data_IF_291988999881
#
_entry.id   IF_291988999881
#
_cell.length_a   1.000
_cell.length_b   1.000
_cell.length_c   1.000
_cell.angle_alpha   90.00
_cell.angle_beta   90.00
_cell.angle_gamma   90.00
#
_symmetry.space_group_name_H-M   'P 1'
#
loop_
_entity.id
_entity.type
_entity.pdbx_description
1 polymer ?
#
# COMPACT_ATOMS: atom_id res chain seq x y z
N UNK A 1 15.36 -13.05 15.56
CA UNK A 1 13.81 -12.95 15.29
C UNK A 1 13.36 -11.73 15.24
N UNK A 2 11.94 -11.49 13.66
CA UNK A 2 11.75 -10.54 13.94
C UNK A 2 10.42 -10.19 14.16
N UNK A 3 9.61 -8.81 14.77
CA UNK A 3 8.49 -9.38 15.23
C UNK A 3 8.19 -7.41 14.53
N UNK A 4 6.65 -7.90 13.93
CA UNK A 4 6.37 -6.89 13.37
C UNK A 4 4.65 -6.80 13.63
N UNK A 5 4.12 -5.49 14.20
CA UNK A 5 2.80 -4.93 14.17
C UNK A 5 1.62 -4.30 12.60
N UNK A 6 1.25 -4.57 12.19
CA UNK A 6 0.77 -4.13 11.17
C UNK A 6 -1.16 -3.93 11.75
N UNK A 7 -1.43 -2.71 11.34
CA UNK A 7 -2.89 -2.27 11.93
C UNK A 7 -3.82 -2.71 10.45
N UNK A 8 -4.44 -4.19 10.96
CA UNK A 8 -5.66 -4.54 9.62
C UNK A 8 -6.60 -3.88 9.85
N UNK A 9 -7.54 -2.98 10.49
CA UNK A 9 -8.56 -2.09 11.09
C UNK A 9 -9.25 -1.86 9.48
N UNK A 10 -8.52 -1.28 8.58
CA UNK A 10 -9.51 -1.55 7.19
C UNK A 10 -10.04 -2.57 6.08
N UNK A 11 -9.83 -3.37 6.99
CA UNK A 11 -9.97 -5.06 6.59
C UNK A 11 -11.03 -5.77 7.57
N UNK A 12 -11.43 -5.14 8.98
CA UNK A 12 -12.18 -5.36 9.89
C UNK A 12 -13.43 -6.13 9.09
N UNK A 13 -14.04 -5.84 8.47
CA UNK A 13 -15.02 -6.30 7.22
C UNK A 13 -15.10 -7.97 7.48
N UNK A 14 -13.76 -8.17 6.71
CA UNK A 14 -13.37 -9.40 6.77
C UNK A 14 -13.43 -10.54 7.92
N UNK A 15 -13.31 -9.69 9.18
CA UNK A 15 -13.73 -10.59 10.26
C UNK A 15 -14.51 -10.07 11.33
N UNK A 16 -15.51 -9.71 11.03
CA UNK A 16 -16.62 -8.94 11.97
C UNK A 16 -17.93 -10.74 11.75
N UNK A 17 -17.84 -11.57 10.99
CA UNK A 17 -18.97 -12.44 11.16
C UNK A 17 -18.21 -13.73 11.60
N UNK A 18 -18.93 -14.21 12.20
CA UNK A 18 -18.47 -15.87 12.83
C UNK A 18 -18.45 -17.28 11.81
N UNK A 19 -17.84 -16.63 11.20
CA UNK A 19 -16.94 -17.71 10.44
C UNK A 19 -15.27 -17.89 10.30
N UNK A 20 -14.77 -18.79 9.76
CA UNK A 20 -13.62 -19.68 9.72
C UNK A 20 -13.02 -18.28 9.18
N UNK A 21 -11.39 -18.06 9.10
CA UNK A 21 -10.94 -17.06 7.87
C UNK A 21 -9.87 -17.91 8.36
N UNK A 22 -8.97 -18.02 6.64
CA UNK A 22 -8.03 -18.45 6.85
C UNK A 22 -6.54 -17.23 6.51
N UNK A 23 -6.00 -17.32 7.49
CA UNK A 23 -4.58 -16.63 6.88
C UNK A 23 -3.23 -17.19 6.55
N UNK A 24 -3.02 -16.93 5.67
CA UNK A 24 -1.99 -17.69 4.32
C UNK A 24 -0.56 -16.53 4.28
N UNK A 25 0.50 -17.05 4.91
CA UNK A 25 1.44 -16.36 4.68
C UNK A 25 2.70 -16.96 3.56
N UNK A 26 3.00 -16.32 2.91
CA UNK A 26 3.60 -16.36 1.58
C UNK A 26 4.97 -15.63 1.77
N UNK A 27 6.19 -16.73 2.14
CA UNK A 27 7.77 -15.80 2.30
C UNK A 27 8.69 -16.59 1.02
N UNK A 28 9.89 -16.26 0.79
CA UNK A 28 10.99 -16.81 0.71
C UNK A 28 11.80 -18.29 1.63
N UNK A 29 11.41 -17.73 2.71
CA UNK A 29 12.81 -18.29 3.49
C UNK A 29 11.91 -19.16 4.03
N UNK A 30 12.74 -20.60 4.65
CA UNK A 30 11.80 -20.91 5.21
C UNK A 30 11.81 -20.53 6.86
N UNK A 31 11.05 -20.89 7.91
CA UNK A 31 10.60 -20.28 9.22
C UNK A 31 9.58 -21.13 9.69
N UNK A 32 9.11 -20.13 11.20
CA UNK A 32 8.07 -20.59 12.02
C UNK A 32 7.44 -19.12 12.27
N UNK A 33 6.26 -18.98 12.08
CA UNK A 33 5.96 -17.77 11.93
C UNK A 33 4.44 -18.02 12.83
N UNK A 34 4.40 -16.78 14.05
CA UNK A 34 3.30 -16.96 14.72
C UNK A 34 2.41 -15.81 14.54
N UNK A 35 1.44 -15.64 14.31
CA UNK A 35 0.36 -14.23 14.17
C UNK A 35 -0.38 -14.39 15.51
N UNK A 36 -0.94 -13.27 15.58
CA UNK A 36 -0.95 -13.13 16.91
C UNK A 36 -2.44 -11.64 16.61
N UNK A 37 -3.83 -11.75 16.70
CA UNK A 37 -4.12 -10.81 16.26
C UNK A 37 -4.80 -10.07 17.87
N UNK A 38 -4.93 -8.98 17.68
CA UNK A 38 -4.47 -7.89 18.54
C UNK A 38 -6.18 -7.39 18.44
N UNK A 39 -7.06 -7.55 19.62
CA UNK A 39 -8.57 -6.58 19.33
C UNK A 39 -8.14 -5.91 20.22
N UNK A 40 -9.01 -4.43 20.21
CA UNK A 40 -8.83 -3.56 21.01
C UNK A 40 -10.33 -2.41 20.65
N UNK A 41 -10.78 -1.76 22.24
CA UNK A 41 -11.83 -1.00 21.83
C UNK A 41 -11.82 0.57 21.75
N UNK A 42 -9.88 0.68 22.09
CA UNK A 42 -9.29 2.19 21.92
C UNK A 42 -9.99 2.22 20.50
N UNK A 43 -9.86 3.68 20.56
CA UNK A 43 -10.67 3.94 19.63
C UNK A 43 -11.77 3.66 18.37
N UNK A 44 -12.83 3.20 18.58
CA UNK A 44 -13.98 2.74 18.21
C UNK A 44 -14.42 3.53 16.92
N UNK A 45 -13.73 4.44 16.54
CA UNK A 45 -13.77 5.56 15.22
C UNK A 45 -14.55 4.50 14.23
N UNK A 46 -14.62 4.97 13.39
CA UNK A 46 -15.28 4.47 12.02
C UNK A 46 -14.32 3.06 11.67
N UNK A 47 -15.24 2.03 11.48
CA UNK A 47 -15.12 0.51 10.85
C UNK A 47 -15.70 0.71 9.91
N UNK A 48 -14.30 -0.10 8.55
CA UNK A 48 -14.97 -0.51 7.80
C UNK A 48 -16.01 -1.26 7.38
N UNK A 49 -17.05 -0.99 6.90
CA UNK A 49 -18.31 -2.30 7.12
C UNK A 49 -17.95 -2.86 5.72
N UNK A 50 -17.60 -2.40 4.72
CA UNK A 50 -16.85 -3.20 3.20
C UNK A 50 -15.97 -3.09 2.59
N UNK A 51 -15.52 -3.60 1.64
CA UNK A 51 -14.26 -3.59 0.98
C UNK A 51 -14.08 -4.36 -0.16
N UNK A 52 -13.60 -4.11 -1.21
CA UNK A 52 -13.22 -5.07 -2.63
C UNK A 52 -11.81 -4.86 -3.04
N UNK A 53 -10.96 -5.88 -3.33
CA UNK A 53 -9.35 -5.53 -4.04
C UNK A 53 -9.98 -4.68 -5.09
N UNK A 54 -9.25 -3.61 -5.34
CA UNK A 54 -9.04 -2.77 -7.24
C UNK A 54 -7.87 -3.65 -7.59
N UNK A 55 -7.16 -4.04 -7.76
CA UNK A 55 -5.89 -4.14 -8.21
C UNK A 55 -4.87 -4.94 -7.31
N UNK A 56 -3.86 -5.94 -7.52
CA UNK A 56 -2.49 -5.80 -7.35
C UNK A 56 -1.49 -5.14 -8.58
N UNK A 57 -0.79 -4.65 -7.75
CA UNK A 57 0.54 -4.01 -8.90
C UNK A 57 1.29 -4.78 -9.78
N UNK A 58 2.24 -4.19 -10.57
CA UNK A 58 3.13 -4.87 -11.30
C UNK A 58 4.18 -4.66 -10.80
N UNK A 59 5.29 -5.26 -11.58
CA UNK A 59 7.12 -4.26 -11.28
C UNK A 59 6.85 -3.05 -12.38
N UNK A 60 7.18 -2.00 -12.08
CA UNK A 60 7.74 -0.94 -12.73
C UNK A 60 9.57 -1.38 -13.57
N UNK A 61 9.45 -1.17 -14.45
CA UNK A 61 10.28 -2.92 -15.30
C UNK A 61 10.83 -1.29 -16.78
N UNK A 62 11.54 -0.14 -16.10
CA UNK A 62 11.94 0.65 -17.08
C UNK A 62 11.13 1.02 -17.81
N UNK A 63 9.84 1.63 -17.87
CA UNK A 63 8.96 2.09 -18.55
C UNK A 63 8.51 3.20 -17.55
N UNK A 64 9.27 4.26 -16.78
CA UNK A 64 8.43 4.97 -15.64
C UNK A 64 7.62 6.23 -16.50
N UNK A 65 8.03 6.08 -17.84
CA UNK A 65 7.54 7.85 -18.45
C UNK A 65 6.22 7.17 -19.61
N UNK A 66 5.70 6.17 -19.73
CA UNK A 66 4.53 5.15 -20.09
C UNK A 66 3.49 4.52 -19.12
N UNK A 67 2.63 5.81 -18.98
CA UNK A 67 1.57 5.83 -18.45
C UNK A 67 0.53 4.42 -18.78
N UNK A 68 0.89 4.10 -20.20
CA UNK A 68 -0.14 2.86 -20.61
C UNK A 68 0.34 1.35 -20.14
N UNK A 69 1.86 1.50 -19.63
CA UNK A 69 2.36 0.24 -19.13
C UNK A 69 1.44 0.12 -17.30
N UNK A 70 1.49 1.21 -16.68
CA UNK A 70 0.99 1.33 -15.15
C UNK A 70 -0.08 1.85 -14.92
N UNK A 71 -1.09 1.40 -15.95
CA UNK A 71 -2.31 2.30 -15.72
C UNK A 71 -3.62 0.47 -15.40
N UNK A 72 -4.35 1.17 -14.47
CA UNK A 72 -5.16 0.46 -13.43
C UNK A 72 -6.89 1.04 -13.65
N UNK A 73 -7.56 -0.17 -13.92
CA UNK A 73 -8.80 0.62 -14.10
C UNK A 73 -9.97 -0.42 -13.62
N UNK A 74 -10.95 0.33 -12.12
CA UNK A 74 -11.58 -0.62 -11.88
C UNK A 74 -12.92 -0.07 -11.35
N UNK A 75 -14.09 -0.40 -11.51
CA UNK A 75 -15.44 -0.20 -11.66
C UNK A 75 -16.42 -0.21 -10.17
N UNK A 76 -16.53 0.32 -9.33
CA UNK A 76 -17.13 0.26 -8.10
C UNK A 76 -18.24 1.05 -7.62
N UNK A 77 -19.21 0.49 -6.81
CA UNK A 77 -20.34 1.40 -6.40
C UNK A 77 -20.47 1.07 -4.76
N UNK A 78 -20.47 2.40 -4.25
CA UNK A 78 -20.95 2.28 -2.40
C UNK A 78 -21.76 1.29 -2.51
N UNK A 79 -22.00 1.42 -1.23
CA UNK A 79 -22.94 1.61 0.21
C UNK A 79 -23.66 2.57 -0.45
N UNK A 80 -25.31 2.67 0.17
CA UNK A 80 -25.92 4.04 -0.13
C UNK A 80 -26.26 4.83 1.32
N UNK A 81 -25.41 4.34 2.31
CA UNK A 81 -25.16 4.97 3.61
C UNK A 81 -23.83 5.18 3.81
N UNK A 82 -23.04 5.04 2.97
CA UNK A 82 -21.41 5.10 3.67
C UNK A 82 -21.30 6.86 4.30
N UNK A 83 -20.36 6.52 5.36
CA UNK A 83 -19.51 7.95 5.57
C UNK A 83 -18.52 8.15 5.19
N UNK A 84 -17.64 7.12 4.90
CA UNK A 84 -16.35 7.30 3.96
C UNK A 84 -16.39 6.61 2.97
N UNK A 85 -15.81 6.79 1.97
CA UNK A 85 -15.07 5.76 0.94
C UNK A 85 -13.38 6.45 1.35
N UNK A 86 -12.53 5.32 1.07
CA UNK A 86 -11.36 5.55 1.17
C UNK A 86 -10.61 4.25 0.40
N UNK A 87 -9.34 5.34 -0.10
CA UNK A 87 -8.21 3.73 -1.15
C UNK A 87 -7.68 3.44 0.13
N UNK A 88 -7.00 2.10 0.19
CA UNK A 88 -5.93 1.61 1.16
C UNK A 88 -5.01 1.40 0.27
N UNK A 89 -3.62 1.53 -0.11
CA UNK A 89 -2.98 1.08 -0.87
C UNK A 89 -1.67 1.03 0.50
N UNK A 90 -0.81 -0.25 -0.72
CA UNK A 90 0.45 -1.03 0.34
C UNK A 90 1.46 -1.05 -1.04
N UNK A 91 2.02 0.18 -0.74
CA UNK A 91 3.07 0.66 -1.97
C UNK A 91 4.68 0.35 -1.15
N UNK A 92 5.50 -1.10 -2.31
CA UNK A 92 6.69 -0.95 -1.85
C UNK A 92 7.67 -1.39 -3.12
N UNK A 93 8.72 -0.38 -2.98
CA UNK A 93 10.13 -0.69 -4.14
C UNK A 93 10.62 -1.83 -4.17
N UNK A 94 10.80 -2.55 -5.15
CA UNK A 94 11.39 -3.84 -5.17
C UNK A 94 11.76 -3.91 -6.82
N UNK A 95 13.28 -3.63 -6.93
CA UNK A 95 13.55 -3.89 -8.52
C UNK A 95 15.09 -3.38 -8.31
N UNK A 96 15.77 -4.11 -9.62
CA UNK A 96 17.03 -4.40 -9.58
C UNK A 96 17.51 -4.50 -11.25
N UNK A 97 17.97 -3.38 -11.40
CA UNK A 97 19.21 -2.76 -12.18
C UNK A 97 18.30 -3.31 -14.06
N UNK A 98 17.03 -2.95 -13.90
CA UNK A 98 16.62 -3.30 -15.80
C UNK A 98 15.76 -2.13 -16.08
N UNK A 99 15.76 -1.23 -15.32
CA UNK A 99 15.21 0.37 -15.65
C UNK A 99 16.13 1.16 -16.09
N UNK A 100 15.58 2.23 -16.82
CA UNK A 100 16.78 3.30 -18.06
C UNK A 100 17.48 3.76 -16.98
N UNK A 101 17.02 4.16 -15.37
CA UNK A 101 18.01 5.12 -14.32
C UNK A 101 18.35 4.25 -13.95
N UNK A 102 18.96 2.76 -13.70
CA UNK A 102 18.90 2.35 -13.02
C UNK A 102 19.01 2.71 -11.31
N UNK A 103 17.91 3.22 -11.34
CA UNK A 103 17.87 3.53 -9.50
C UNK A 103 16.06 2.63 -9.22
N UNK A 104 15.36 1.87 -10.07
CA UNK A 104 14.59 0.75 -9.58
C UNK A 104 13.46 1.05 -8.54
N UNK A 105 13.76 0.47 -6.96
CA UNK A 105 12.77 0.14 -6.11
C UNK A 105 13.46 2.08 -5.25
N UNK A 106 15.09 2.76 -5.83
CA UNK A 106 15.12 3.71 -5.18
C UNK A 106 14.64 5.16 -5.98
N UNK A 107 14.02 4.75 -7.17
CA UNK A 107 13.24 6.10 -7.93
C UNK A 107 12.08 6.82 -6.91
N UNK A 108 11.91 7.94 -7.72
CA UNK A 108 10.63 8.48 -6.88
C UNK A 108 10.03 8.61 -8.13
N UNK A 109 8.67 7.32 -7.44
CA UNK A 109 7.46 6.86 -8.03
C UNK A 109 6.20 7.97 -7.82
N UNK A 110 5.89 8.32 -8.92
CA UNK A 110 4.64 8.75 -8.66
C UNK A 110 3.54 7.88 -9.18
N UNK A 111 2.08 8.17 -7.63
CA UNK A 111 0.52 7.34 -7.76
C UNK A 111 -0.03 8.08 -7.73
N UNK A 112 -0.89 8.16 -9.09
CA UNK A 112 -1.95 9.05 -9.42
C UNK A 112 -3.31 8.21 -8.98
N UNK A 113 -4.44 8.95 -8.34
CA UNK A 113 -5.38 8.03 -8.57
C UNK A 113 -6.54 9.23 -8.86
N UNK A 114 -7.60 8.68 -9.98
CA UNK A 114 -8.44 9.32 -10.51
C UNK A 114 -9.77 9.04 -10.11
N UNK A 115 -10.71 9.64 -9.83
CA UNK A 115 -12.38 9.11 -9.33
C UNK A 115 -13.04 9.78 -10.14
N UNK A 116 -13.73 9.24 -11.47
CA UNK A 116 -14.64 9.87 -12.00
C UNK A 116 -13.87 10.75 -13.19
N UNK A 117 -12.75 10.45 -13.64
CA UNK A 117 -11.82 11.85 -14.48
C UNK A 117 -11.28 12.63 -13.74
N UNK A 118 -11.84 12.78 -12.40
CA UNK A 118 -11.20 13.97 -12.11
C UNK A 118 -9.70 13.38 -11.12
N UNK A 119 -8.68 13.69 -11.22
CA UNK A 119 -7.66 13.67 -10.00
C UNK A 119 -7.75 14.13 -8.80
N UNK A 120 -7.69 13.01 -8.34
CA UNK A 120 -8.40 12.43 -6.97
C UNK A 120 -7.40 13.02 -5.62
N UNK A 121 -6.34 12.43 -6.05
CA UNK A 121 -5.02 12.50 -5.13
C UNK A 121 -3.64 11.89 -5.85
N UNK A 122 -2.83 12.63 -5.88
CA UNK A 122 -1.29 12.62 -6.32
C UNK A 122 -0.41 11.72 -4.55
N UNK A 123 0.86 10.91 -5.34
CA UNK A 123 1.47 10.39 -3.69
C UNK A 123 2.61 9.66 -4.43
N UNK A 124 3.71 10.22 -3.65
CA UNK A 124 5.22 10.09 -3.41
C UNK A 124 5.79 9.71 -2.54
N UNK A 125 5.69 7.96 -3.04
CA UNK A 125 6.39 7.04 -1.54
C UNK A 125 7.66 7.40 -1.57
N UNK A 126 8.27 8.17 -0.99
CA UNK A 126 9.69 8.35 -0.41
C UNK A 126 9.98 8.27 1.03
N UNK A 127 10.64 7.59 1.37
CA UNK A 127 10.71 7.76 2.92
C UNK A 127 12.26 8.86 2.93
N UNK A 128 11.41 10.08 3.91
CA UNK A 128 12.89 11.31 3.90
C UNK A 128 13.62 11.86 2.83
N UNK A 129 14.25 11.43 1.89
CA UNK A 129 15.22 11.53 1.49
C UNK A 129 16.09 10.58 0.59
N UNK A 130 17.02 10.45 0.11
CA UNK A 130 17.87 9.10 -0.70
C UNK A 130 18.16 8.46 0.17
N UNK A 131 18.40 8.75 1.50
CA UNK A 131 19.33 7.99 2.54
C UNK A 131 18.33 8.04 3.89
N UNK A 132 16.71 8.29 3.71
CA UNK A 132 16.29 8.36 4.71
C UNK A 132 16.11 6.78 5.44
N UNK A 133 16.57 5.78 5.28
CA UNK A 133 16.32 4.46 6.12
C UNK A 133 17.57 4.42 7.08
N UNK A 134 18.46 4.87 6.42
CA UNK A 134 19.61 5.41 7.64
C UNK A 134 19.50 6.37 9.29
N UNK A 135 18.24 7.18 8.50
CA UNK A 135 17.47 8.03 10.13
C UNK A 135 16.75 7.28 10.38
N UNK A 136 16.21 5.99 10.89
CA UNK A 136 15.26 4.97 11.15
C UNK A 136 16.00 3.31 11.77
N UNK A 137 17.27 3.60 12.17
CA UNK A 137 17.71 2.35 12.30
C UNK A 137 17.38 2.31 13.99
N UNK A 138 17.15 3.30 14.67
CA UNK A 138 16.36 2.96 15.99
C UNK A 138 14.73 2.78 15.98
N UNK A 139 14.22 2.68 14.31
CA UNK A 139 12.79 2.62 14.55
C UNK A 139 12.70 0.92 13.58
N UNK A 140 13.71 0.70 13.86
CA UNK A 140 13.89 -1.53 12.97
C UNK A 140 14.56 -1.76 12.00
N UNK A 141 14.81 -0.47 11.34
CA UNK A 141 15.93 -0.94 9.95
C UNK A 141 17.01 -1.80 10.32
N UNK A 142 16.84 -2.75 9.24
CA UNK A 142 17.88 -3.87 9.53
C UNK A 142 18.86 -3.28 8.43
N UNK A 143 20.84 -3.34 8.37
CA UNK A 143 21.31 -3.72 7.55
C UNK A 143 21.51 -4.67 6.95
N UNK A 144 20.98 -5.10 5.00
CA UNK A 144 21.35 -5.99 4.62
C UNK A 144 23.20 -5.96 4.09
N UNK A 145 23.34 -6.99 3.78
CA UNK A 145 24.48 -7.63 2.96
C UNK A 145 25.24 -6.82 1.61
N UNK A 146 24.16 -6.16 1.06
CA UNK A 146 24.24 -5.37 -0.03
C UNK A 146 24.60 -3.77 0.20
N UNK A 147 24.73 -3.55 1.44
CA UNK A 147 24.99 -1.91 1.17
C UNK A 147 24.34 -0.84 1.06
N UNK A 148 22.56 -1.38 0.90
CA UNK A 148 21.55 -0.86 -0.03
C UNK A 148 20.82 0.04 0.86
N UNK A 149 21.07 -0.79 2.30
CA UNK A 149 19.47 -0.46 3.35
C UNK A 149 19.69 1.16 3.31
N UNK A 150 20.24 1.88 3.60
CA UNK A 150 20.53 3.26 4.05
C UNK A 150 19.47 4.29 3.37
N UNK A 151 19.38 3.64 2.02
CA UNK A 151 18.69 4.54 0.37
C UNK A 151 17.31 4.25 0.95
N UNK A 152 16.56 5.31 1.24
CA UNK A 152 15.26 5.39 1.17
C UNK A 152 14.54 4.41 -0.03
N UNK A 153 13.35 3.32 -0.07
CA UNK A 153 12.75 2.65 -1.10
C UNK A 153 10.97 3.17 -0.82
N UNK A 154 10.54 3.30 -1.91
CA UNK A 154 9.34 3.21 -2.33
C UNK A 154 8.64 3.23 -1.01
N UNK A 155 8.45 3.97 -0.47
CA UNK A 155 7.54 4.18 1.21
C UNK A 155 7.75 3.00 2.21
N UNK A 156 9.43 2.23 2.32
CA UNK A 156 9.50 1.48 3.16
C UNK A 156 11.31 1.81 3.37
N UNK A 157 11.82 0.65 4.45
CA UNK A 157 13.15 0.63 4.66
C UNK A 157 13.08 -0.68 4.83
N UNK A 158 14.44 -1.75 4.59
CA UNK A 158 14.37 -2.97 4.74
C UNK A 158 15.14 -3.17 6.60
N UNK A 159 14.11 -4.35 6.87
CA UNK A 159 13.42 -4.69 8.01
C UNK A 159 11.55 -3.91 8.85
N UNK A 160 11.68 -3.01 8.36
CA UNK A 160 10.43 -2.54 9.22
C UNK A 160 9.31 -3.44 8.09
N UNK A 161 8.24 -2.76 8.89
CA UNK A 161 6.89 -3.00 8.11
C UNK A 161 6.38 -2.16 7.23
N UNK A 162 5.75 -2.57 5.99
CA UNK A 162 5.35 -2.04 4.82
C UNK A 162 4.04 -1.19 5.26
N UNK A 163 3.97 0.08 5.36
CA UNK A 163 3.42 1.29 5.70
C UNK A 163 2.09 0.95 4.58
N UNK A 164 1.12 0.90 5.35
CA UNK A 164 -0.41 0.83 4.97
C UNK A 164 -0.82 2.71 4.58
N UNK A 165 -1.26 3.02 3.21
CA UNK A 165 -1.77 4.08 2.90
C UNK A 165 -3.28 4.87 2.44
N UNK A 166 -3.72 5.20 3.46
CA UNK A 166 -5.43 5.66 3.41
C UNK A 166 -5.94 6.93 2.52
N UNK A 167 -6.38 7.12 1.79
CA UNK A 167 -6.91 8.27 0.92
C UNK A 167 -8.08 8.56 1.12
N UNK A 168 -9.36 9.37 1.67
CA UNK A 168 -10.19 9.49 1.55
C UNK A 168 -10.50 10.04 0.13
N UNK A 169 -11.51 9.38 -0.05
CA UNK A 169 -12.21 10.03 -1.59
C UNK A 169 -13.65 9.75 -1.75
N UNK A 170 -14.08 10.56 -0.54
CA UNK A 170 -15.28 10.39 0.01
C UNK A 170 -16.00 11.82 -0.91
N UNK A 171 -15.54 12.53 -1.14
CA UNK A 171 -15.66 14.29 -1.84
C UNK A 171 -15.84 13.89 -3.44
N UNK A 172 -15.70 12.62 -3.70
CA UNK A 172 -15.32 12.53 -5.32
C UNK A 172 -16.17 11.46 -5.89
N UNK A 173 -16.50 10.27 -4.67
CA UNK A 173 -17.61 9.55 -5.02
C UNK A 173 -18.94 9.72 -5.25
N UNK A 174 -19.57 9.55 -6.23
CA UNK A 174 -21.15 9.17 -6.64
C UNK A 174 -21.77 8.32 -6.29
N UNK A 175 -22.84 8.53 -4.99
CA UNK A 175 -23.85 7.20 -4.24
C UNK A 175 -24.83 6.38 -4.89
N UNK A 176 -24.88 7.53 -6.35
CA UNK A 176 -25.92 7.10 -7.21
C UNK A 176 -26.23 6.54 -8.06
N UNK A 177 -24.51 6.23 -8.52
CA UNK A 177 -24.06 5.71 -9.96
C UNK A 177 -22.82 4.62 -9.77
N UNK A 178 -22.19 4.10 -10.32
CA UNK A 178 -20.88 3.10 -10.59
C UNK A 178 -20.09 5.01 -10.58
N UNK A 179 -18.89 4.04 -10.04
CA UNK A 179 -17.53 5.38 -9.88
C UNK A 179 -16.83 4.35 -11.06
N UNK A 180 -15.72 4.92 -11.34
CA UNK A 180 -14.70 4.68 -11.60
C UNK A 180 -13.29 5.11 -11.13
N UNK A 181 -12.48 4.34 -10.99
CA UNK A 181 -11.64 4.47 -10.12
C UNK A 181 -10.02 4.20 -11.27
N UNK A 182 -9.28 4.94 -11.63
CA UNK A 182 -8.37 5.18 -12.45
C UNK A 182 -6.61 5.47 -12.09
N UNK A 183 -5.99 4.12 -11.99
CA UNK A 183 -4.74 4.40 -11.44
C UNK A 183 -3.90 4.68 -12.59
N UNK A 184 -2.78 5.34 -12.66
CA UNK A 184 -1.35 5.58 -12.84
C UNK A 184 -0.51 5.60 -12.32
N UNK A 185 0.69 4.64 -12.96
CA UNK A 185 2.06 4.97 -11.62
C UNK A 185 3.23 5.30 -12.72
N UNK A 186 3.73 6.44 -12.35
CA UNK A 186 5.29 7.29 -13.14
C UNK A 186 6.28 6.89 -12.29
#
# INVERSE_FOLDING_TARGET
EGRWLTDVSPYLFMLEENDVRTFKYEGANKGTMTIKLLFSDWDVGERSSSGERVFTGGQFNGQYNNESTYKRQHNFTTLADYHHVKIVATITGHGFNQDQANCAEFCDHEHHYYIGGNHAYEWHPIVHDSQGCEKEVDDGVVANQFGSWPYGRAGWCAGQDVKQWTYDITNWVDNSSTNNLLYKGL
#
